data_IF_385037650241
#
_entry.id   IF_385037650241
#
_cell.length_a   1.000
_cell.length_b   1.000
_cell.length_c   1.000
_cell.angle_alpha   90.00
_cell.angle_beta   90.00
_cell.angle_gamma   90.00
#
_symmetry.space_group_name_H-M   'P 1'
#
loop_
_entity.id
_entity.type
_entity.pdbx_description
1 polymer ?
#
# COMPACT_ATOMS: atom_id res chain seq x y z
N UNK A 1 -60.00 -51.97 -25.73
CA UNK A 1 -60.16 -51.40 -27.01
C UNK A 1 -59.38 -50.27 -26.76
N UNK A 2 -58.66 -50.64 -27.95
CA UNK A 2 -57.02 -49.43 -27.95
C UNK A 2 -57.73 -47.65 -28.84
N UNK A 3 -57.38 -46.58 -28.19
CA UNK A 3 -56.86 -45.89 -29.02
C UNK A 3 -55.50 -45.41 -28.95
N UNK A 4 -54.52 -45.20 -29.82
CA UNK A 4 -53.60 -44.60 -30.01
C UNK A 4 -53.85 -43.20 -30.18
N UNK A 5 -52.70 -42.37 -29.76
CA UNK A 5 -52.87 -41.19 -30.51
C UNK A 5 -51.11 -40.25 -30.03
N UNK A 6 -50.64 -40.20 -31.20
CA UNK A 6 -49.67 -39.76 -31.35
C UNK A 6 -49.37 -38.23 -31.31
N UNK A 7 -48.39 -37.79 -30.64
CA UNK A 7 -47.97 -35.85 -30.01
C UNK A 7 -46.87 -35.37 -30.33
N UNK A 8 -46.29 -35.03 -32.00
CA UNK A 8 -45.28 -34.36 -32.03
C UNK A 8 -44.35 -33.72 -31.10
N UNK A 9 -43.72 -34.18 -30.67
CA UNK A 9 -42.60 -33.17 -29.87
C UNK A 9 -41.61 -32.35 -30.65
N UNK A 10 -42.15 -31.71 -30.88
CA UNK A 10 -40.98 -30.22 -31.65
C UNK A 10 -39.83 -29.76 -30.60
N UNK A 11 -38.52 -30.24 -31.41
CA UNK A 11 -37.51 -29.62 -30.93
C UNK A 11 -36.87 -28.25 -30.53
N UNK A 12 -37.17 -27.90 -29.60
CA UNK A 12 -36.60 -26.44 -29.44
C UNK A 12 -34.67 -26.45 -29.32
N UNK A 13 -34.04 -25.70 -30.36
CA UNK A 13 -33.19 -25.61 -30.49
C UNK A 13 -32.87 -24.61 -29.73
N UNK A 14 -32.13 -24.88 -28.68
CA UNK A 14 -31.22 -24.20 -27.13
C UNK A 14 -30.13 -23.27 -27.96
N UNK A 15 -30.21 -22.33 -28.53
CA UNK A 15 -29.02 -21.27 -28.99
C UNK A 15 -28.15 -20.63 -28.04
N UNK A 16 -27.20 -21.83 -27.52
CA UNK A 16 -26.28 -21.35 -26.61
C UNK A 16 -25.70 -19.73 -26.81
N UNK A 17 -25.54 -18.65 -26.35
CA UNK A 17 -24.77 -17.75 -26.04
C UNK A 17 -23.69 -18.15 -25.38
N UNK A 18 -22.56 -18.21 -25.93
CA UNK A 18 -20.95 -18.17 -25.09
C UNK A 18 -20.96 -16.80 -25.01
N UNK A 19 -20.97 -15.74 -23.87
CA UNK A 19 -20.57 -15.00 -23.15
C UNK A 19 -18.92 -15.55 -22.93
N UNK A 20 -18.62 -14.73 -23.85
CA UNK A 20 -17.33 -14.29 -23.61
C UNK A 20 -16.75 -13.20 -22.46
N UNK A 21 -16.29 -13.84 -21.28
CA UNK A 21 -15.50 -13.34 -20.88
C UNK A 21 -14.36 -12.50 -21.25
N UNK A 22 -14.64 -11.08 -21.26
CA UNK A 22 -12.96 -10.37 -21.33
C UNK A 22 -12.18 -10.33 -20.41
N UNK A 23 -11.38 -11.44 -20.46
CA UNK A 23 -10.35 -11.14 -19.64
C UNK A 23 -9.91 -9.75 -19.81
N UNK A 24 -9.66 -9.20 -18.40
CA UNK A 24 -8.64 -7.87 -18.11
C UNK A 24 -7.27 -8.83 -18.42
N UNK A 25 -6.95 -8.40 -19.80
CA UNK A 25 -4.91 -8.17 -19.66
C UNK A 25 -4.85 -7.48 -18.64
N UNK A 26 -4.24 -8.38 -17.50
CA UNK A 26 -3.24 -7.60 -16.77
C UNK A 26 -1.93 -7.35 -17.73
N UNK A 27 -1.62 -6.29 -17.93
CA UNK A 27 -0.33 -5.77 -18.60
C UNK A 27 0.77 -6.18 -17.97
N UNK A 28 1.92 -6.71 -18.19
CA UNK A 28 2.71 -6.72 -17.67
C UNK A 28 3.74 -5.44 -17.52
N UNK A 29 4.26 -5.37 -16.23
CA UNK A 29 4.51 -3.77 -15.81
C UNK A 29 6.18 -3.96 -17.14
N UNK A 30 6.14 -2.36 -17.21
CA UNK A 30 7.22 -2.49 -18.74
C UNK A 30 8.55 -3.09 -17.70
N UNK A 31 9.67 -3.31 -18.66
CA UNK A 31 11.03 -3.79 -17.80
C UNK A 31 11.54 -2.89 -17.58
N UNK A 32 12.05 -2.87 -16.69
CA UNK A 32 13.21 -1.96 -15.72
C UNK A 32 14.22 -1.38 -16.29
N UNK A 33 14.40 -0.20 -16.59
CA UNK A 33 15.45 0.04 -16.80
C UNK A 33 16.65 0.85 -16.20
N UNK A 34 17.79 0.72 -15.70
CA UNK A 34 18.63 1.07 -14.94
C UNK A 34 19.00 2.52 -14.71
N UNK A 35 19.22 2.55 -16.45
CA UNK A 35 19.94 4.05 -16.41
C UNK A 35 18.64 4.94 -16.14
N UNK A 36 17.68 4.81 -15.78
CA UNK A 36 16.97 6.65 -14.80
C UNK A 36 17.24 6.74 -14.01
N UNK A 37 17.44 8.22 -13.99
CA UNK A 37 18.14 8.74 -13.10
C UNK A 37 17.10 8.70 -11.66
N UNK A 38 17.66 8.87 -10.53
CA UNK A 38 16.74 9.18 -9.52
C UNK A 38 15.94 10.10 -9.74
N UNK A 39 14.49 11.14 -9.25
CA UNK A 39 13.80 11.89 -9.53
C UNK A 39 14.77 13.30 -8.33
N UNK A 40 14.72 14.48 -8.95
CA UNK A 40 15.05 15.43 -8.22
C UNK A 40 13.83 16.39 -7.46
N UNK A 41 12.78 15.99 -8.88
CA UNK A 41 11.55 17.28 -8.28
C UNK A 41 10.22 16.21 -8.60
N UNK A 42 8.84 17.01 -7.76
CA UNK A 42 7.98 16.41 -7.66
C UNK A 42 7.12 15.65 -8.95
N UNK A 43 7.61 16.57 -10.15
CA UNK A 43 7.23 16.47 -11.01
C UNK A 43 7.94 15.18 -12.19
N UNK A 44 9.40 14.98 -12.21
CA UNK A 44 9.39 13.69 -11.86
C UNK A 44 9.50 12.68 -11.21
N UNK A 45 8.98 12.96 -10.13
CA UNK A 45 8.64 11.39 -9.28
C UNK A 45 7.52 11.17 -9.73
N UNK A 46 6.22 11.93 -10.35
CA UNK A 46 5.11 11.90 -10.91
C UNK A 46 5.16 11.18 -11.99
N UNK A 47 6.20 10.96 -12.57
CA UNK A 47 6.75 9.93 -13.94
C UNK A 47 6.39 8.35 -13.49
N UNK A 48 6.83 8.24 -12.07
CA UNK A 48 6.88 7.05 -11.70
C UNK A 48 5.17 6.77 -10.90
N UNK A 49 4.60 7.24 -11.16
CA UNK A 49 3.28 6.94 -9.87
C UNK A 49 3.28 5.76 -10.26
N UNK A 50 2.15 5.11 -9.31
CA UNK A 50 1.88 3.30 -9.26
C UNK A 50 0.53 3.95 -8.53
N UNK A 51 -0.36 3.71 -8.85
CA UNK A 51 -1.49 3.27 -8.30
C UNK A 51 -1.51 2.30 -7.05
N UNK A 52 -2.13 2.63 -6.00
CA UNK A 52 -2.36 1.83 -4.34
C UNK A 52 -3.44 1.35 -4.37
N UNK A 53 -4.06 0.05 -3.60
CA UNK A 53 -5.20 -0.22 -2.46
C UNK A 53 -4.63 -1.09 -1.22
N UNK A 54 -4.90 -0.52 -0.66
CA UNK A 54 -4.96 -1.35 0.36
C UNK A 54 -5.53 -2.86 0.81
N UNK A 55 -4.59 -3.92 0.92
CA UNK A 55 -4.96 -4.96 1.75
C UNK A 55 -6.01 -5.16 2.49
N UNK A 56 -7.01 -5.28 3.04
CA UNK A 56 -7.74 -5.06 4.05
C UNK A 56 -7.64 -6.97 4.34
N UNK A 57 -7.77 -7.69 4.12
CA UNK A 57 -6.71 -9.13 4.93
C UNK A 57 -5.33 -8.77 5.93
N UNK A 58 -5.08 -8.17 5.58
CA UNK A 58 -3.49 -7.66 6.14
C UNK A 58 -3.94 -6.97 7.19
N UNK A 59 -5.08 -5.89 7.20
CA UNK A 59 -5.32 -4.47 8.18
C UNK A 59 -5.45 -5.36 9.76
N UNK A 60 -4.52 -4.60 10.72
CA UNK A 60 -4.63 -4.78 12.07
C UNK A 60 -6.38 -4.94 12.52
N UNK A 61 -6.91 -6.04 13.43
CA UNK A 61 -8.05 -5.76 13.99
C UNK A 61 -9.29 -4.49 13.83
N UNK A 62 -8.26 -3.48 14.62
CA UNK A 62 -8.58 -1.96 14.99
C UNK A 62 -8.66 -1.13 13.75
N UNK A 63 -8.72 -1.38 12.63
CA UNK A 63 -8.48 -0.53 11.48
C UNK A 63 -9.61 -0.85 10.39
N UNK A 64 -10.40 0.39 9.97
CA UNK A 64 -11.05 0.34 9.36
C UNK A 64 -10.81 0.93 7.95
N UNK A 65 -10.99 -0.15 6.77
CA UNK A 65 -10.75 0.26 5.50
C UNK A 65 -12.01 0.30 4.75
N UNK A 66 -11.79 2.03 3.86
CA UNK A 66 -12.93 2.49 3.66
C UNK A 66 -12.86 3.13 2.06
N UNK A 67 -13.48 3.41 1.59
CA UNK A 67 -13.02 3.94 0.00
C UNK A 67 -12.78 3.59 -0.93
N UNK A 68 -13.02 2.16 -0.78
CA UNK A 68 -12.53 1.14 -1.92
C UNK A 68 -11.14 0.84 -1.38
N UNK A 69 -10.84 0.84 -0.46
CA UNK A 69 -9.45 0.89 -0.11
C UNK A 69 -8.28 1.81 -0.32
N UNK A 70 -8.77 2.96 -0.76
CA UNK A 70 -7.46 4.38 -0.51
C UNK A 70 -7.61 4.79 0.96
N UNK A 71 -8.30 4.49 2.13
CA UNK A 71 -8.71 4.54 3.18
C UNK A 71 -8.37 3.76 4.22
N UNK A 72 -7.57 4.26 5.20
CA UNK A 72 -7.53 3.89 6.84
C UNK A 72 -8.21 4.77 7.89
N UNK A 73 -8.38 4.17 8.64
CA UNK A 73 -8.75 5.04 10.26
C UNK A 73 -8.67 4.16 10.98
N UNK A 74 -8.28 4.30 12.03
CA UNK A 74 -8.42 4.18 13.99
C UNK A 74 -8.85 5.24 14.83
N UNK A 75 -10.83 5.07 14.70
CA UNK A 75 -11.02 5.93 15.32
C UNK A 75 -11.96 5.59 16.22
N UNK A 76 -11.45 4.21 17.30
CA UNK A 76 -12.62 3.55 17.91
C UNK A 76 -11.60 2.34 18.39
N UNK A 77 -11.20 1.95 19.74
CA UNK A 77 -10.70 0.85 20.04
C UNK A 77 -12.07 -0.48 20.51
N UNK A 78 -12.91 -0.48 19.37
CA UNK A 78 -13.78 -1.62 19.23
C UNK A 78 -12.95 -2.60 17.89
N UNK A 79 -12.64 -3.73 18.09
CA UNK A 79 -12.00 -4.26 16.70
C UNK A 79 -13.30 -4.43 16.05
N UNK A 80 -12.94 -4.40 14.50
CA UNK A 80 -13.75 -4.66 13.14
C UNK A 80 -13.86 -6.43 13.35
N UNK A 81 -15.32 -6.68 13.10
CA UNK A 81 -15.34 -8.08 12.88
C UNK A 81 -14.93 -8.60 11.63
N UNK A 82 -13.93 -9.25 11.75
CA UNK A 82 -12.78 -9.98 10.69
C UNK A 82 -12.36 -10.81 10.86
N UNK A 83 -12.24 -11.92 10.19
CA UNK A 83 -11.60 -13.03 10.25
C UNK A 83 -10.16 -12.94 10.38
N UNK A 84 -9.50 -13.52 11.32
CA UNK A 84 -8.50 -14.19 11.67
C UNK A 84 -7.35 -14.59 10.10
N UNK A 85 -6.53 -14.13 9.61
CA UNK A 85 -5.62 -14.95 8.78
C UNK A 85 -4.08 -14.76 8.92
N UNK A 86 -3.20 -15.53 8.32
CA UNK A 86 -1.58 -15.75 8.72
C UNK A 86 -1.51 -14.05 7.96
N UNK A 87 -1.74 -13.48 7.19
CA UNK A 87 -1.55 -12.09 6.99
C UNK A 87 -1.61 -10.92 7.16
N UNK A 88 -2.50 -11.20 8.47
CA UNK A 88 -2.97 -10.27 9.18
C UNK A 88 -2.41 -9.88 10.37
N UNK A 89 -2.00 -8.30 10.45
CA UNK A 89 -1.44 -7.82 11.89
C UNK A 89 -1.64 -8.23 13.07
N UNK A 90 -1.53 -8.77 13.61
CA UNK A 90 -1.96 -9.08 15.35
C UNK A 90 -1.66 -7.82 15.88
N UNK A 91 -0.68 -7.52 16.43
CA UNK A 91 -0.30 -6.23 17.86
C UNK A 91 -0.72 -4.73 16.89
N UNK A 92 0.98 -4.46 15.98
CA UNK A 92 0.86 -3.48 15.43
C UNK A 92 -0.36 -3.00 14.51
N UNK A 93 -1.07 -1.54 14.89
CA UNK A 93 -2.11 -1.23 13.83
C UNK A 93 -1.57 -0.80 13.00
N UNK A 94 -1.56 -1.59 11.62
CA UNK A 94 -0.69 -1.92 10.71
C UNK A 94 -1.72 -2.39 9.52
N UNK A 95 -1.21 -1.61 7.99
CA UNK A 95 -1.73 -2.53 7.09
C UNK A 95 -0.99 -2.57 5.84
N UNK A 96 -0.84 -3.20 4.61
CA UNK A 96 0.21 -3.03 3.77
C UNK A 96 -0.92 -3.25 2.28
N UNK A 97 0.01 -2.08 1.27
CA UNK A 97 -0.69 -2.59 -0.01
C UNK A 97 -0.77 -3.78 -0.57
N UNK A 98 -1.55 -4.06 -1.43
CA UNK A 98 -1.65 -5.00 -2.41
C UNK A 98 -0.78 -4.96 -3.68
N UNK A 99 -0.40 -3.95 -3.91
CA UNK A 99 0.86 -3.66 -4.82
C UNK A 99 2.12 -3.71 -4.06
N UNK A 100 2.90 -4.18 -4.80
CA UNK A 100 4.31 -3.91 -3.82
C UNK A 100 5.37 -4.21 -4.84
N UNK A 101 6.77 -4.02 -4.44
CA UNK A 101 8.09 -3.48 -6.02
C UNK A 101 8.75 -4.53 -5.68
N UNK A 102 9.04 -5.18 -6.57
CA UNK A 102 10.30 -6.42 -7.04
C UNK A 102 10.38 -6.43 -8.26
N UNK A 103 11.36 -6.25 -8.55
CA UNK A 103 12.65 -5.62 -10.16
C UNK A 103 11.53 -4.27 -10.63
N UNK A 104 11.03 -3.39 -9.81
CA UNK A 104 10.50 -2.15 -10.06
C UNK A 104 11.19 -0.40 -9.37
N UNK A 105 10.63 0.38 -10.07
CA UNK A 105 10.60 1.31 -8.95
C UNK A 105 8.87 2.32 -9.27
N UNK A 106 8.70 2.85 -8.12
CA UNK A 106 7.47 3.81 -8.56
C UNK A 106 7.75 5.02 -7.16
N UNK A 107 6.65 5.35 -7.50
CA UNK A 107 6.41 6.88 -6.53
C UNK A 107 4.43 6.69 -6.12
N UNK A 108 4.97 6.96 -4.65
CA UNK A 108 3.20 7.12 -4.35
C UNK A 108 3.03 8.42 -3.08
N UNK A 109 1.71 9.13 -2.80
CA UNK A 109 1.61 9.97 -2.49
C UNK A 109 0.73 9.34 -1.22
N UNK A 110 0.64 9.30 0.33
CA UNK A 110 -0.59 9.39 1.23
C UNK A 110 -0.65 10.37 1.93
N UNK A 111 -2.06 10.93 2.42
CA UNK A 111 -2.40 11.89 3.37
C UNK A 111 -2.51 11.69 4.29
N UNK A 112 -2.36 12.20 5.40
CA UNK A 112 -2.44 11.54 6.95
C UNK A 112 -3.27 12.95 7.99
N UNK A 113 -4.16 12.30 9.00
CA UNK A 113 -4.52 13.14 10.09
C UNK A 113 -4.37 12.23 11.02
N UNK A 114 -3.96 12.66 12.12
CA UNK A 114 -3.50 12.45 13.32
C UNK A 114 -1.89 12.10 13.48
N UNK A 115 -1.94 10.70 14.16
CA UNK A 115 -0.13 10.35 14.36
C UNK A 115 -0.22 8.63 12.97
N UNK A 116 0.75 8.77 12.14
CA UNK A 116 0.90 7.89 11.55
C UNK A 116 1.89 7.78 10.85
N UNK A 117 2.82 6.29 10.54
CA UNK A 117 3.78 6.18 9.90
C UNK A 117 3.72 5.03 8.72
N UNK A 118 4.27 6.32 7.84
CA UNK A 118 4.09 5.83 6.53
C UNK A 118 5.50 5.06 6.01
N UNK A 119 5.85 3.81 5.26
CA UNK A 119 6.88 3.08 4.87
C UNK A 119 6.37 2.11 4.02
N UNK A 120 7.65 1.23 3.59
CA UNK A 120 7.66 -0.09 3.23
C UNK A 120 8.27 -0.93 4.28
N UNK A 121 7.65 -2.28 4.03
CA UNK A 121 7.87 -3.53 4.53
C UNK A 121 8.15 -4.76 3.52
N UNK A 122 8.60 -5.69 4.02
CA UNK A 122 9.32 -6.52 2.84
C UNK A 122 8.39 -7.96 2.98
N UNK A 123 7.58 -8.50 2.05
CA UNK A 123 6.59 -9.19 1.98
C UNK A 123 6.41 -10.45 3.03
N UNK A 124 7.53 -10.56 2.87
CA UNK A 124 7.72 -11.81 3.95
C UNK A 124 8.09 -11.46 5.46
N UNK A 125 8.05 -10.64 5.96
CA UNK A 125 8.10 -9.45 7.10
C UNK A 125 6.90 -10.38 8.25
N UNK A 126 7.18 -10.83 9.53
CA UNK A 126 5.92 -11.43 10.25
C UNK A 126 5.02 -10.41 10.74
N UNK A 127 4.12 -10.79 10.83
CA UNK A 127 2.85 -10.18 11.32
C UNK A 127 2.05 -10.36 12.56
N UNK A 128 2.76 -11.43 13.00
CA UNK A 128 2.29 -12.21 14.38
C UNK A 128 2.84 -11.45 16.02
N UNK A 129 4.20 -10.83 15.48
CA UNK A 129 5.11 -10.54 17.16
C UNK A 129 4.27 -10.13 18.37
N UNK A 130 4.03 -10.44 19.22
CA UNK A 130 3.01 -9.89 20.42
C UNK A 130 3.84 -8.80 21.16
N UNK A 131 4.76 -8.28 20.64
CA UNK A 131 5.53 -7.09 20.97
C UNK A 131 5.46 -6.10 20.45
N UNK A 132 5.11 -5.98 19.23
CA UNK A 132 5.12 -5.07 18.32
C UNK A 132 5.96 -4.85 17.74
N UNK A 133 6.75 -5.69 17.41
CA UNK A 133 8.41 -5.61 16.50
C UNK A 133 7.63 -5.97 14.91
N UNK A 134 6.49 -6.73 14.95
CA UNK A 134 6.14 -6.24 13.50
C UNK A 134 5.96 -4.84 12.66
N UNK A 135 5.96 -3.90 13.76
CA UNK A 135 5.78 -2.11 13.11
C UNK A 135 6.46 -1.88 12.50
N UNK A 136 6.32 -1.01 11.21
CA UNK A 136 6.97 -0.24 10.12
C UNK A 136 8.17 0.51 11.40
N UNK A 137 9.16 0.39 10.52
CA UNK A 137 10.82 0.71 11.08
C UNK A 137 11.08 -0.33 12.22
N UNK A 138 10.30 -0.51 13.22
CA UNK A 138 10.79 -1.20 14.59
C UNK A 138 12.19 -2.27 14.35
N UNK A 139 11.71 -3.14 13.12
CA UNK A 139 12.73 -4.30 12.57
C UNK A 139 13.60 -3.74 11.22
N UNK A 140 14.73 -4.85 10.90
CA UNK A 140 15.31 -4.85 9.86
C UNK A 140 14.62 -5.12 8.23
N UNK A 141 13.30 -5.08 8.32
CA UNK A 141 12.47 -5.59 6.72
C UNK A 141 11.45 -4.35 6.62
N UNK A 142 12.26 -3.29 7.40
CA UNK A 142 10.74 -2.19 7.01
C UNK A 142 12.02 -0.91 7.06
N UNK A 143 11.37 0.09 6.39
CA UNK A 143 11.76 1.70 6.43
C UNK A 143 10.35 2.57 6.49
N UNK A 144 10.64 3.55 7.37
CA UNK A 144 9.33 4.67 7.46
C UNK A 144 10.12 5.66 7.92
N UNK A 145 8.81 6.29 7.98
CA UNK A 145 8.88 7.87 8.19
C UNK A 145 7.53 8.20 9.11
N UNK A 146 7.59 9.11 10.07
CA UNK A 146 6.59 9.54 10.51
C UNK A 146 6.77 10.99 12.00
N UNK A 147 6.04 11.90 12.06
CA UNK A 147 5.67 12.26 12.36
C UNK A 147 6.17 12.61 14.31
N UNK A 148 7.03 12.43 15.04
CA UNK A 148 6.86 12.26 16.57
C UNK A 148 6.68 13.55 17.37
N UNK A 149 5.45 14.28 17.06
CA UNK A 149 5.47 15.67 17.64
C UNK A 149 6.26 16.61 17.66
N UNK A 150 7.43 17.17 17.58
CA UNK A 150 7.63 17.86 17.28
C UNK A 150 9.04 17.97 15.99
N UNK A 151 9.37 16.73 15.31
CA UNK A 151 10.18 17.16 14.21
C UNK A 151 9.19 15.15 13.30
N UNK A 152 9.97 15.21 12.42
CA UNK A 152 9.74 13.95 11.50
C UNK A 152 10.85 13.01 12.05
N UNK A 153 10.66 11.57 12.03
CA UNK A 153 11.47 10.89 12.25
C UNK A 153 11.73 9.51 11.43
N UNK A 154 12.68 9.27 10.65
CA UNK A 154 12.73 8.28 10.13
C UNK A 154 13.51 6.77 10.60
N UNK A 155 12.53 5.94 10.21
CA UNK A 155 12.89 4.89 11.17
C UNK A 155 13.63 3.23 10.66
N UNK A 156 14.27 3.03 11.31
CA UNK A 156 14.62 1.50 10.46
C UNK A 156 15.72 0.65 11.64
N UNK A 157 15.17 -0.51 11.55
CA UNK A 157 15.53 -1.36 12.54
C UNK A 157 15.55 -1.03 14.46
N UNK A 158 14.39 0.03 14.55
CA UNK A 158 14.23 0.34 16.12
C UNK A 158 14.93 1.82 15.88
N UNK A 159 15.77 1.99 15.11
CA UNK A 159 16.69 3.32 14.89
C UNK A 159 15.93 4.50 14.39
N UNK A 160 15.64 5.71 14.88
CA UNK A 160 15.51 6.72 14.53
C UNK A 160 16.61 8.04 13.95
N UNK A 161 16.25 8.71 13.12
CA UNK A 161 16.95 9.77 12.56
C UNK A 161 15.67 11.22 12.99
N UNK A 162 15.79 12.28 13.64
CA UNK A 162 15.57 13.27 13.57
C UNK A 162 15.50 14.00 12.30
N UNK A 163 14.35 14.34 11.94
CA UNK A 163 14.40 15.70 10.89
C UNK A 163 13.61 16.62 11.08
N UNK A 164 13.87 18.26 11.49
CA UNK A 164 13.35 19.20 11.53
C UNK A 164 13.25 19.58 10.67
N UNK A 165 11.58 20.60 10.95
CA UNK A 165 11.18 21.22 9.85
C UNK A 165 9.83 21.80 10.14
N UNK A 166 8.72 21.71 9.41
CA UNK A 166 7.29 21.92 9.20
C UNK A 166 7.05 20.81 8.98
N UNK A 167 5.49 20.39 9.83
CA UNK A 167 4.82 19.41 10.20
C UNK A 167 3.86 19.79 8.48
N UNK A 168 3.56 19.27 7.48
CA UNK A 168 2.81 18.74 6.52
C UNK A 168 1.83 17.73 6.69
N UNK A 169 0.94 17.14 6.02
CA UNK A 169 -0.11 16.51 5.73
C UNK A 169 0.12 15.16 5.01
N UNK A 170 0.57 15.88 3.57
CA UNK A 170 1.35 14.31 2.65
C UNK A 170 2.49 14.04 2.47
N UNK A 171 2.80 12.74 2.59
CA UNK A 171 4.06 11.89 2.61
C UNK A 171 4.53 11.19 1.10
N UNK A 172 5.08 11.57 0.06
CA UNK A 172 5.57 11.24 -0.86
C UNK A 172 6.76 9.88 -0.56
N UNK A 173 6.71 8.47 -1.26
CA UNK A 173 7.38 7.88 -1.22
C UNK A 173 7.85 7.42 -2.47
N UNK A 174 9.19 7.16 -2.97
CA UNK A 174 9.91 6.69 -4.00
C UNK A 174 10.57 5.58 -3.42
N UNK A 175 10.30 4.38 -4.17
CA UNK A 175 11.17 3.08 -4.16
C UNK A 175 11.44 2.71 -5.79
N UNK A 176 12.90 2.50 -5.80
CA UNK A 176 13.23 1.69 -6.84
C UNK A 176 14.21 0.50 -5.84
N UNK A 177 13.46 -0.47 -6.03
CA UNK A 177 14.08 -1.79 -5.48
C UNK A 177 15.32 -2.36 -6.22
N UNK A 178 15.48 -2.22 -7.44
CA UNK A 178 16.72 -3.08 -7.75
C UNK A 178 18.07 -1.94 -7.32
N UNK A 179 17.29 -0.61 -7.82
CA UNK A 179 18.58 0.23 -7.08
C UNK A 179 19.27 0.17 -5.98
N UNK A 180 18.19 -0.35 -4.88
CA UNK A 180 18.57 -0.48 -3.81
C UNK A 180 17.77 1.36 -2.69
N UNK A 181 17.23 2.07 -3.50
CA UNK A 181 16.58 3.40 -2.81
C UNK A 181 15.13 3.23 -2.18
N UNK A 182 15.22 3.80 -1.10
CA UNK A 182 14.04 3.98 -0.95
C UNK A 182 13.73 5.84 -0.06
N UNK A 183 13.19 6.35 -0.78
CA UNK A 183 13.60 8.25 -0.49
C UNK A 183 11.90 8.56 -0.03
N UNK A 184 12.06 9.38 1.14
CA UNK A 184 10.67 9.83 2.08
C UNK A 184 10.93 11.21 1.28
N UNK A 185 9.48 11.83 1.34
CA UNK A 185 9.44 13.36 0.78
C UNK A 185 8.11 14.23 1.48
N UNK A 186 8.61 14.98 1.93
CA UNK A 186 6.91 16.14 2.58
C UNK A 186 6.71 16.55 1.04
N UNK A 187 5.62 16.58 0.96
CA UNK A 187 4.97 16.95 0.03
C UNK A 187 3.74 17.90 0.35
N UNK A 188 4.20 19.47 0.09
CA UNK A 188 3.37 20.59 0.42
C UNK A 188 3.44 21.84 -0.48
N UNK A 189 2.66 22.64 -0.46
CA UNK A 189 3.00 24.12 -1.04
C UNK A 189 1.85 24.28 -2.30
N UNK A 190 1.55 25.60 -2.91
CA UNK A 190 1.17 25.60 -3.86
C UNK A 190 2.07 26.58 -4.72
N UNK A 191 2.45 25.91 -5.47
CA UNK A 191 1.85 24.72 -6.46
C UNK A 191 2.62 23.38 -5.73
N UNK A 192 2.07 22.20 -5.90
CA UNK A 192 2.99 21.29 -4.71
C UNK A 192 4.15 20.91 -5.19
N UNK A 193 4.90 20.93 -4.02
CA UNK A 193 6.61 20.40 -3.96
C UNK A 193 6.79 19.42 -3.68
N UNK A 194 7.66 18.25 -3.77
CA UNK A 194 8.03 17.32 -2.90
C UNK A 194 9.56 17.80 -2.18
N UNK A 195 9.64 17.89 -1.06
CA UNK A 195 10.99 18.56 -0.36
C UNK A 195 11.53 16.78 0.35
N UNK A 196 12.80 16.18 -0.12
CA UNK A 196 13.47 15.26 0.67
C UNK A 196 13.86 15.57 2.13
N UNK A 197 12.90 13.94 3.22
CA UNK A 197 13.12 14.23 4.03
C UNK A 197 14.15 12.93 4.64
N UNK A 198 14.11 12.17 4.07
CA UNK A 198 14.98 11.18 4.45
C UNK A 198 15.11 9.79 3.09
N UNK A 199 16.27 9.66 2.81
CA UNK A 199 16.78 8.65 2.10
C UNK A 199 17.40 7.30 2.36
N UNK A 200 16.58 6.05 2.09
CA UNK A 200 17.95 4.67 2.36
C UNK A 200 18.43 4.41 1.33
N UNK A 201 19.37 4.25 1.44
CA UNK A 201 20.59 3.06 0.21
C UNK A 201 20.84 1.96 0.82
N UNK A 202 20.45 0.95 0.23
CA UNK A 202 21.30 -0.73 0.90
C UNK A 202 20.39 -1.60 -0.59
N UNK A 203 20.79 -3.17 -0.06
CA UNK A 203 20.49 -4.10 -1.00
C UNK A 203 18.81 -4.43 -0.37
N UNK A 204 18.10 -4.83 -1.41
CA UNK A 204 16.56 -5.01 -1.08
C UNK A 204 16.48 -6.66 -1.65
N UNK A 205 16.29 -7.97 -0.59
CA UNK A 205 16.69 -9.22 -0.71
C UNK A 205 14.74 -9.75 -0.88
N UNK A 206 13.86 -8.48 -0.73
CA UNK A 206 12.55 -9.54 -1.20
C UNK A 206 11.98 -7.96 -1.35
N UNK A 207 10.75 -8.32 -1.50
CA UNK A 207 9.58 -7.73 -2.32
C UNK A 207 9.10 -7.00 -1.41
N UNK A 208 8.99 -5.24 -1.62
CA UNK A 208 8.84 -4.09 -0.95
C UNK A 208 7.35 -3.84 -0.74
N UNK A 209 6.44 -4.01 0.13
CA UNK A 209 4.64 -3.32 0.03
C UNK A 209 4.79 -2.01 0.70
N UNK A 210 4.05 -1.23 0.51
CA UNK A 210 3.50 0.15 1.20
C UNK A 210 3.08 -0.16 1.99
N UNK A 211 3.42 0.40 3.13
CA UNK A 211 2.26 0.09 4.68
C UNK A 211 2.22 1.16 4.89
N UNK A 212 1.40 1.03 6.07
CA UNK A 212 0.67 2.55 7.04
C UNK A 212 0.55 1.92 8.46
N UNK A 213 1.33 2.54 9.32
CA UNK A 213 1.05 2.17 10.75
C UNK A 213 -0.06 3.60 11.22
N UNK A 214 -1.14 2.94 12.28
CA UNK A 214 -2.04 3.99 12.27
C UNK A 214 -2.09 4.43 13.91
N UNK A 215 -1.71 5.45 14.39
CA UNK A 215 -1.75 5.69 15.44
C UNK A 215 -3.52 5.87 16.11
N UNK A 216 -3.93 5.43 17.39
CA UNK A 216 -5.62 5.93 17.88
C UNK A 216 -5.92 7.36 17.51
N UNK A 217 -7.22 7.93 17.05
CA UNK A 217 -7.41 8.74 16.67
C UNK A 217 -7.08 9.63 15.42
N UNK A 218 -6.74 8.62 14.32
CA UNK A 218 -5.84 8.95 13.23
C UNK A 218 -6.22 8.54 11.87
N UNK A 219 -6.02 8.73 11.08
CA UNK A 219 -6.30 8.40 9.55
C UNK A 219 -5.53 8.63 8.77
N UNK A 220 -5.19 7.77 7.20
CA UNK A 220 -4.48 7.76 6.47
C UNK A 220 -4.99 7.66 4.82
N UNK A 221 -4.63 8.26 3.60
CA UNK A 221 -5.93 8.25 2.77
C UNK A 221 -4.55 7.92 1.60
N UNK A 222 -4.50 6.98 0.76
CA UNK A 222 -3.67 6.99 -0.81
C UNK A 222 -4.41 7.94 -1.80
N UNK A 223 -3.70 8.91 -2.34
CA UNK A 223 -3.63 9.90 -3.12
C UNK A 223 -3.85 9.39 -4.37
N UNK A 224 -4.91 9.99 -5.45
CA UNK A 224 -5.14 9.55 -7.01
C UNK A 224 -3.82 10.34 -7.26
N UNK A 225 -3.23 10.36 -8.73
CA UNK A 225 -2.47 11.10 -9.16
C UNK A 225 -3.17 12.51 -9.93
N UNK A 226 -2.58 13.65 -9.83
CA UNK A 226 -3.40 14.96 -9.92
C UNK A 226 -3.49 15.30 -11.25
#
# INVERSE_FOLDING_TARGET
MSISSNGNMSELKKTGRKGQKAGARTEEPPPYEADVPEPRSRDELLKHWIPLSLDDRTAQKLLWISEGGAKVSRMSEQPCPVLDRPERFEVAPQVVCKEGFLGRRGYYEMEYEGWVVIGVVYASSGRKAKDGACGLGENEASWAVGWGGSYYQAWHNGESTEIHGNRGNTIGVYVDQPAGVVAFYLVEGEPREARLLHRYKTTFNDELLPGVWVGQNSSCWIRKKD
#
